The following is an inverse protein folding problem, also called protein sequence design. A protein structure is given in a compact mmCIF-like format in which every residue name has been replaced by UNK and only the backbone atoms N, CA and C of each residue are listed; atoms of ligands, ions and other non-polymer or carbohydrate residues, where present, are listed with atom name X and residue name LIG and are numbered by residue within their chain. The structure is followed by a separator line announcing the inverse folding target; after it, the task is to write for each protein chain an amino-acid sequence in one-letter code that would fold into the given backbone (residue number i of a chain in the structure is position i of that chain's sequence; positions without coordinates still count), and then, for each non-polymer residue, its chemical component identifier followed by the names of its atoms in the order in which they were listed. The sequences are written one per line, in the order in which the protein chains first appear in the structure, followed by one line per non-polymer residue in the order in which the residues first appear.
data_IF_403453187936
#
_entry.id   IF_403453187936
#
_cell.length_a   1.000
_cell.length_b   1.000
_cell.length_c   1.000
_cell.angle_alpha   90.00
_cell.angle_beta   90.00
_cell.angle_gamma   90.00
#
_symmetry.space_group_name_H-M   'P 1'
#
loop_
_entity.id
_entity.type
_entity.pdbx_description
1 polymer ?
#
# COMPACT_ATOMS: atom_id res chain seq x y z
N UNK A 1 11.14 -17.62 29.06
CA UNK A 1 10.73 -17.33 27.88
C UNK A 1 10.80 -19.26 27.43
N UNK A 2 9.73 -20.72 27.08
CA UNK A 2 9.80 -21.45 26.56
C UNK A 2 10.63 -21.72 25.05
N UNK A 3 11.98 -22.27 25.02
CA UNK A 3 12.30 -22.23 23.48
C UNK A 3 11.54 -23.34 22.80
N UNK A 4 10.98 -23.31 21.91
CA UNK A 4 10.12 -24.48 21.10
C UNK A 4 11.06 -24.78 20.06
N UNK A 5 11.40 -26.46 19.98
CA UNK A 5 12.54 -27.01 19.09
C UNK A 5 11.10 -26.97 17.87
N UNK A 6 12.06 -26.99 16.62
CA UNK A 6 11.28 -27.16 15.01
C UNK A 6 12.09 -27.95 14.04
N UNK A 7 11.53 -29.10 13.41
CA UNK A 7 12.42 -30.26 12.52
C UNK A 7 12.97 -29.20 11.46
N UNK A 8 14.18 -29.65 11.16
CA UNK A 8 14.90 -29.04 9.59
C UNK A 8 14.75 -29.62 8.62
N UNK A 9 14.03 -29.51 7.62
CA UNK A 9 13.44 -30.61 6.03
C UNK A 9 14.91 -30.28 5.10
N UNK A 10 15.16 -31.21 4.98
CA UNK A 10 15.78 -31.54 3.60
C UNK A 10 15.53 -31.01 2.30
N UNK A 11 15.89 -31.12 1.20
CA UNK A 11 15.39 -31.07 -0.09
C UNK A 11 14.51 -31.76 -0.47
N UNK A 12 14.29 -33.27 0.09
CA UNK A 12 13.41 -34.42 -0.32
C UNK A 12 12.32 -34.38 0.55
N UNK A 13 12.46 -32.96 1.41
CA UNK A 13 10.97 -33.46 2.88
C UNK A 13 11.09 -33.82 3.79
N UNK A 14 12.60 -34.97 3.93
CA UNK A 14 12.79 -35.73 5.13
C UNK A 14 13.33 -34.98 6.03
N UNK A 15 12.66 -35.11 7.36
CA UNK A 15 13.51 -34.49 9.06
C UNK A 15 15.01 -34.59 8.78
N UNK A 16 15.55 -34.11 9.02
CA UNK A 16 16.85 -34.04 8.99
C UNK A 16 17.35 -34.10 10.45
N UNK A 17 16.73 -33.13 11.31
CA UNK A 17 17.66 -32.10 12.56
C UNK A 17 16.78 -31.14 13.25
N UNK A 18 17.17 -30.91 14.38
CA UNK A 18 16.02 -30.04 14.85
C UNK A 18 16.77 -29.09 15.66
N UNK A 19 16.21 -27.73 15.19
CA UNK A 19 16.56 -26.57 16.01
C UNK A 19 15.64 -25.50 16.51
N UNK A 20 16.49 -24.75 17.64
CA UNK A 20 15.84 -24.15 18.97
C UNK A 20 14.78 -23.03 18.03
N UNK A 21 14.26 -22.04 17.90
CA UNK A 21 13.02 -21.35 17.54
C UNK A 21 14.08 -20.02 18.36
N UNK A 22 14.16 -18.98 17.15
CA UNK A 22 14.89 -17.38 18.33
C UNK A 22 13.63 -16.80 18.81
N UNK A 23 14.13 -15.83 19.78
CA UNK A 23 13.47 -15.64 20.73
C UNK A 23 12.12 -14.72 20.07
N UNK A 24 12.68 -14.23 18.61
CA UNK A 24 11.68 -13.43 18.08
C UNK A 24 10.26 -13.75 17.98
N UNK A 25 9.64 -15.51 17.57
CA UNK A 25 8.58 -15.79 17.71
C UNK A 25 7.95 -16.13 18.73
N UNK A 26 8.76 -15.50 20.25
CA UNK A 26 7.97 -15.50 20.98
C UNK A 26 7.14 -14.05 21.23
N UNK A 27 7.51 -13.14 20.88
CA UNK A 27 7.26 -12.11 20.93
C UNK A 27 5.50 -11.38 20.58
N UNK A 28 5.26 -10.43 21.38
CA UNK A 28 3.85 -9.97 21.64
C UNK A 28 3.26 -10.18 19.88
N UNK A 29 2.03 -10.36 19.86
CA UNK A 29 1.47 -10.43 18.84
C UNK A 29 0.46 -8.68 18.56
N UNK A 30 1.09 -7.78 17.95
CA UNK A 30 0.67 -6.37 17.96
C UNK A 30 -0.14 -6.32 16.12
N UNK A 31 -1.05 -6.48 16.04
CA UNK A 31 -1.91 -6.56 14.97
C UNK A 31 -2.41 -4.77 14.30
N UNK A 32 -2.26 -3.83 15.48
CA UNK A 32 -2.79 -2.34 15.45
C UNK A 32 -1.54 -1.85 14.62
N UNK A 33 0.01 -2.21 15.38
CA UNK A 33 1.57 -1.91 14.84
C UNK A 33 1.73 -2.44 13.70
N UNK A 34 1.20 -3.44 13.29
CA UNK A 34 1.51 -4.29 12.11
C UNK A 34 0.77 -3.63 11.18
N UNK A 35 -0.34 -3.74 11.08
CA UNK A 35 -1.36 -2.70 10.18
C UNK A 35 -0.88 -1.03 10.02
N UNK A 36 -0.59 -0.38 10.87
CA UNK A 36 0.23 0.97 10.62
C UNK A 36 1.42 0.64 9.92
N UNK A 37 2.35 -0.02 9.75
CA UNK A 37 3.25 -0.51 8.86
C UNK A 37 2.93 -0.48 7.97
N UNK A 38 2.07 -1.69 7.28
CA UNK A 38 1.85 -1.77 6.47
C UNK A 38 1.67 -0.85 5.67
N UNK A 39 0.35 0.14 6.12
CA UNK A 39 -0.51 1.23 5.60
C UNK A 39 0.82 2.23 5.09
N UNK A 40 1.62 2.51 6.03
CA UNK A 40 2.92 3.11 5.65
C UNK A 40 3.97 2.78 4.74
N UNK A 41 4.69 1.56 4.48
CA UNK A 41 4.93 0.88 3.37
C UNK A 41 4.07 1.12 2.24
N UNK A 42 2.73 1.15 1.92
CA UNK A 42 2.09 0.71 1.12
C UNK A 42 2.25 2.41 0.27
N UNK A 43 2.05 3.30 1.50
CA UNK A 43 2.19 4.49 0.85
C UNK A 43 3.09 5.07 0.13
N UNK A 44 4.59 4.46 0.34
CA UNK A 44 5.81 4.80 -0.19
C UNK A 44 5.92 4.19 -1.78
N UNK A 45 5.35 3.55 -2.39
CA UNK A 45 4.87 2.87 -3.33
C UNK A 45 4.35 4.02 -4.33
N UNK A 46 3.54 4.24 -4.12
CA UNK A 46 2.43 5.50 -4.92
C UNK A 46 3.24 6.51 -5.70
N UNK A 47 2.74 6.71 -6.80
CA UNK A 47 3.71 8.01 -7.35
C UNK A 47 2.42 9.13 -7.63
N UNK A 48 3.44 10.40 -7.10
CA UNK A 48 3.17 11.42 -7.19
C UNK A 48 2.53 11.82 -8.39
N UNK A 49 1.26 12.45 -8.54
CA UNK A 49 -0.04 12.42 -9.92
C UNK A 49 -0.41 14.02 -9.27
N UNK A 50 -1.06 14.65 -10.39
CA UNK A 50 -1.37 15.77 -10.19
C UNK A 50 -2.43 15.99 -11.49
N UNK A 51 -3.04 17.24 -11.19
CA UNK A 51 -3.86 18.14 -13.06
C UNK A 51 -2.61 19.36 -13.22
N UNK A 52 -2.42 19.40 -14.37
CA UNK A 52 -2.17 20.83 -15.11
C UNK A 52 -2.50 21.99 -14.01
N UNK A 53 -1.68 22.55 -13.45
CA UNK A 53 -2.30 23.70 -12.72
C UNK A 53 -3.23 25.16 -13.46
N UNK A 54 -2.75 24.89 -14.61
CA UNK A 54 -3.56 25.97 -15.37
C UNK A 54 -4.75 25.52 -16.29
N UNK A 55 -4.72 24.03 -15.99
CA UNK A 55 -6.30 23.33 -15.94
C UNK A 55 -7.91 24.07 -16.07
N UNK A 56 -8.47 24.57 -17.04
CA UNK A 56 -9.54 25.10 -17.07
C UNK A 56 -9.32 26.67 -16.38
N UNK A 57 -8.07 26.94 -16.35
CA UNK A 57 -8.14 28.23 -15.99
C UNK A 57 -7.60 29.14 -17.18
N UNK A 58 -7.01 28.72 -18.30
CA UNK A 58 -6.84 29.33 -19.69
C UNK A 58 -7.96 30.18 -20.68
N UNK A 59 -8.60 30.76 -19.86
CA UNK A 59 -10.03 31.56 -20.51
C UNK A 59 -10.27 33.40 -20.33
N UNK A 60 -10.50 33.59 -20.88
CA UNK A 60 -10.39 34.86 -20.68
C UNK A 60 -11.86 35.42 -19.88
N UNK A 61 -12.45 34.73 -19.15
CA UNK A 61 -13.45 34.62 -18.76
C UNK A 61 -13.64 35.42 -17.44
N UNK A 62 -14.64 36.62 -17.57
CA UNK A 62 -15.11 37.38 -16.71
C UNK A 62 -16.23 37.35 -16.20
N UNK A 63 -16.90 37.62 -14.69
CA UNK A 63 -18.61 37.98 -14.42
C UNK A 63 -19.44 38.95 -15.27
N UNK A 64 -20.00 38.99 -16.13
CA UNK A 64 -20.71 40.49 -16.68
C UNK A 64 -21.52 41.26 -15.50
N UNK A 65 -21.46 40.73 -14.22
CA UNK A 65 -21.80 41.46 -13.43
C UNK A 65 -23.56 41.10 -13.05
N UNK A 66 -24.29 42.29 -12.29
CA UNK A 66 -26.01 42.09 -11.90
C UNK A 66 -26.74 42.76 -13.30
N UNK A 67 -28.06 42.83 -13.60
CA UNK A 67 -28.84 42.92 -14.31
C UNK A 67 -28.99 42.70 -15.92
N UNK A 68 -28.40 41.46 -15.71
CA UNK A 68 -29.02 40.54 -16.95
C UNK A 68 -29.38 39.57 -17.27
N UNK A 69 -30.64 39.31 -15.66
CA UNK A 69 -31.35 38.00 -15.74
C UNK A 69 -30.66 37.06 -15.68
N UNK A 70 -29.26 36.58 -15.84
CA UNK A 70 -28.56 35.42 -16.12
C UNK A 70 -27.71 35.08 -14.84
N UNK A 71 -26.77 33.93 -14.67
CA UNK A 71 -25.94 33.92 -13.11
C UNK A 71 -24.83 34.64 -13.41
N UNK A 72 -24.08 34.70 -12.48
CA UNK A 72 -23.17 35.97 -11.93
C UNK A 72 -21.74 35.04 -12.42
N UNK A 73 -22.23 33.89 -12.98
CA UNK A 73 -20.78 32.93 -13.29
C UNK A 73 -20.02 34.12 -14.15
N UNK A 74 -18.19 33.14 -14.66
CA UNK A 74 -17.09 33.90 -15.33
C UNK A 74 -18.19 33.47 -16.59
N UNK A 75 -17.57 34.42 -17.61
CA UNK A 75 -18.00 33.81 -19.03
C UNK A 75 -17.55 34.81 -19.65
N UNK A 76 -17.16 33.22 -20.93
CA UNK A 76 -15.75 34.06 -22.21
C UNK A 76 -16.58 35.45 -22.67
N UNK A 77 -15.96 36.37 -22.68
CA UNK A 77 -16.25 37.49 -23.32
C UNK A 77 -15.16 37.61 -25.23
N UNK A 78 -16.10 38.77 -25.96
CA UNK A 78 -15.90 38.84 -27.36
C UNK A 78 -16.65 38.29 -27.54
N UNK A 79 -16.37 38.09 -29.17
CA UNK A 79 -16.80 37.70 -30.47
C UNK A 79 -17.07 36.26 -30.96
N UNK A 80 -17.68 34.95 -30.67
CA UNK A 80 -17.93 33.81 -31.05
C UNK A 80 -19.00 32.92 -31.19
N UNK A 81 -18.37 31.81 -31.55
CA UNK A 81 -19.59 30.71 -30.79
C UNK A 81 -19.53 30.50 -29.12
N UNK A 82 -18.41 30.79 -28.52
CA UNK A 82 -18.36 30.41 -27.42
C UNK A 82 -18.57 31.36 -26.34
N UNK A 83 -19.02 32.18 -27.16
CA UNK A 83 -18.92 34.30 -26.55
C UNK A 83 -20.12 33.68 -25.02
N UNK A 84 -20.44 33.92 -24.20
CA UNK A 84 -21.00 34.13 -23.11
C UNK A 84 -21.50 32.79 -22.41
N UNK A 85 -20.32 31.67 -23.02
CA UNK A 85 -20.22 30.29 -22.03
C UNK A 85 -19.81 30.53 -20.48
N UNK A 86 -20.47 29.90 -19.68
CA UNK A 86 -19.64 29.72 -18.25
C UNK A 86 -18.30 29.00 -18.15
N UNK A 87 -17.53 29.66 -17.69
CA UNK A 87 -16.33 29.15 -17.94
C UNK A 87 -15.39 29.34 -16.24
N UNK A 88 -14.16 28.87 -16.16
CA UNK A 88 -13.08 29.13 -14.94
C UNK A 88 -13.60 28.36 -14.05
N UNK A 89 -14.94 28.84 -13.44
CA UNK A 89 -15.55 28.10 -12.15
C UNK A 89 -15.32 27.09 -12.21
N UNK A 90 -15.27 26.04 -10.88
CA UNK A 90 -15.59 24.78 -10.52
C UNK A 90 -17.30 24.95 -10.47
N UNK A 91 -17.59 24.11 -11.60
CA UNK A 91 -19.12 23.62 -11.59
C UNK A 91 -19.63 24.09 -13.16
N UNK A 92 -18.26 24.62 -13.61
CA UNK A 92 -18.49 24.73 -15.06
C UNK A 92 -18.09 24.00 -15.75
N UNK A 93 -18.54 23.52 -17.33
CA UNK A 93 -18.08 22.55 -18.22
C UNK A 93 -16.64 23.16 -19.06
N UNK A 94 -15.77 22.64 -18.63
CA UNK A 94 -14.11 22.42 -18.96
C UNK A 94 -13.77 24.17 -17.68
N UNK A 95 -14.37 24.34 -16.90
CA UNK A 95 -13.99 24.85 -15.99
C UNK A 95 -12.79 24.39 -14.78
N UNK A 96 -12.42 25.04 -13.92
CA UNK A 96 -10.96 25.01 -13.31
C UNK A 96 -11.75 23.57 -12.23
N UNK A 97 -11.03 22.47 -11.50
CA UNK A 97 -11.69 21.73 -10.50
C UNK A 97 -11.22 22.44 -9.52
N UNK A 98 -11.95 22.11 -8.79
CA UNK A 98 -12.09 22.38 -6.70
C UNK A 98 -11.04 20.98 -6.47
N UNK A 99 -10.03 21.88 -5.61
CA UNK A 99 -9.43 21.34 -5.05
C UNK A 99 -8.37 19.80 -5.96
N UNK A 100 -7.89 20.13 -7.11
CA UNK A 100 -7.19 19.06 -7.96
C UNK A 100 -6.22 18.41 -7.25
N UNK A 101 -5.71 17.11 -7.57
CA UNK A 101 -4.43 15.97 -6.97
C UNK A 101 -3.61 17.40 -7.47
N UNK A 102 -2.56 17.42 -6.66
CA UNK A 102 -1.60 18.11 -6.89
C UNK A 102 -0.55 17.39 -6.57
N UNK A 103 0.88 17.61 -7.64
CA UNK A 103 2.13 16.67 -7.16
C UNK A 103 2.80 16.69 -5.88
N UNK A 104 2.69 18.02 -5.56
CA UNK A 104 3.05 18.85 -4.16
C UNK A 104 2.29 17.88 -2.49
N UNK A 105 1.56 17.11 -2.76
CA UNK A 105 0.89 16.76 -2.14
C UNK A 105 1.57 15.30 -1.67
N UNK A 106 2.02 15.43 -0.20
CA UNK A 106 2.89 14.43 0.43
C UNK A 106 1.60 12.78 0.87
N UNK A 107 2.04 12.27 -0.30
CA UNK A 107 1.25 11.22 0.03
C UNK A 107 1.79 10.01 1.36
N UNK A 108 2.85 9.75 1.17
CA UNK A 108 4.14 9.31 2.02
C UNK A 108 3.80 9.40 3.30
N UNK A 109 3.66 8.40 3.89
CA UNK A 109 3.71 8.02 5.57
C UNK A 109 4.80 7.85 6.41
N UNK A 110 5.48 8.52 7.27
CA UNK A 110 6.33 8.32 7.93
C UNK A 110 6.03 7.47 9.55
N UNK A 111 7.01 6.33 9.37
CA UNK A 111 6.75 6.05 10.86
C UNK A 111 8.34 5.38 11.59
N UNK A 112 7.97 5.71 13.36
CA UNK A 112 9.30 5.54 13.39
C UNK A 112 9.86 4.16 13.64
N UNK A 113 11.55 4.38 13.44
CA UNK A 113 12.39 3.48 13.45
C UNK A 113 12.27 2.15 14.70
N UNK A 114 11.52 2.64 15.69
CA UNK A 114 11.43 1.54 16.75
C UNK A 114 10.03 0.72 16.32
N UNK A 115 9.17 1.45 16.03
CA UNK A 115 7.85 0.90 15.57
C UNK A 115 8.22 0.39 14.23
N UNK A 116 9.05 0.39 13.39
CA UNK A 116 9.27 -0.27 12.17
C UNK A 116 9.50 -2.00 12.80
N UNK A 117 10.68 -1.80 14.21
CA UNK A 117 11.35 -3.05 14.19
C UNK A 117 10.51 -4.18 14.94
N UNK A 118 9.51 -3.53 15.89
CA UNK A 118 8.46 -4.10 16.77
C UNK A 118 7.16 -4.83 15.70
N UNK A 119 7.07 -3.99 14.80
CA UNK A 119 5.88 -4.64 13.61
C UNK A 119 6.80 -5.64 13.34
N UNK A 120 7.90 -5.63 12.48
CA UNK A 120 8.38 -7.19 12.31
C UNK A 120 8.66 -8.32 12.95
N UNK A 121 9.03 -7.82 14.39
CA UNK A 121 9.00 -9.02 15.26
C UNK A 121 8.23 -9.63 15.54
N UNK A 122 6.28 -8.61 15.52
CA UNK A 122 5.33 -9.33 15.74
C UNK A 122 5.14 -9.45 14.47
N UNK A 123 4.79 -9.38 12.98
CA UNK A 123 4.91 -10.41 12.01
C UNK A 123 5.67 -11.47 12.16
N UNK A 124 6.59 -11.24 12.34
CA UNK A 124 7.26 -13.17 12.47
C UNK A 124 6.89 -14.08 12.97
N UNK A 125 6.35 -12.88 14.48
CA UNK A 125 5.58 -14.25 15.51
C UNK A 125 4.39 -14.99 15.02
N UNK A 126 3.98 -13.77 14.43
CA UNK A 126 2.79 -14.52 13.56
C UNK A 126 2.79 -15.87 12.73
N UNK A 127 3.78 -15.55 11.93
CA UNK A 127 3.93 -16.52 11.14
C UNK A 127 4.37 -18.53 11.53
N UNK A 128 4.56 -18.09 13.18
CA UNK A 128 5.22 -19.61 13.68
C UNK A 128 3.59 -20.19 14.18
N UNK A 129 2.25 -19.26 14.01
CA UNK A 129 1.07 -19.43 14.61
C UNK A 129 0.06 -20.53 13.60
N UNK A 130 -0.10 -21.59 13.62
CA UNK A 130 -1.24 -22.33 12.88
C UNK A 130 -2.23 -21.61 12.31
N UNK A 131 -3.03 -21.41 13.54
CA UNK A 131 -4.38 -20.52 13.56
C UNK A 131 -4.02 -19.31 12.93
N UNK A 132 -3.20 -18.52 13.15
CA UNK A 132 -3.41 -17.14 12.39
C UNK A 132 -2.93 -17.60 11.22
N UNK A 133 -2.26 -18.44 10.25
CA UNK A 133 -1.59 -18.93 9.16
C UNK A 133 -3.38 -19.03 8.42
N UNK A 134 -3.76 -20.32 9.05
CA UNK A 134 -4.98 -20.84 8.72
C UNK A 134 -6.19 -19.68 8.49
N UNK A 135 -5.98 -19.12 9.34
CA UNK A 135 -7.22 -17.71 9.68
C UNK A 135 -6.84 -16.78 8.94
N UNK A 136 -5.98 -16.67 8.36
CA UNK A 136 -6.01 -15.57 7.09
C UNK A 136 -5.80 -16.76 5.31
N UNK A 137 -5.99 -17.67 5.21
CA UNK A 137 -6.21 -18.98 4.06
C UNK A 137 -5.53 -19.57 3.38
N UNK A 138 -4.15 -19.92 4.02
CA UNK A 138 -3.49 -20.32 3.65
C UNK A 138 -3.76 -22.13 3.97
N UNK A 139 -3.90 -22.54 2.91
CA UNK A 139 -3.70 -24.77 3.06
C UNK A 139 -2.77 -24.94 3.29
N UNK A 140 -2.61 -25.88 4.28
CA UNK A 140 -1.71 -26.57 4.29
C UNK A 140 -2.12 -27.06 5.14
N UNK A 141 -1.52 -28.74 5.59
CA UNK A 141 -2.03 -30.27 6.11
C UNK A 141 -1.58 -30.27 7.66
N UNK A 142 -2.07 -30.73 8.62
CA UNK A 142 -2.19 -30.88 9.92
C UNK A 142 -0.89 -31.10 10.22
N UNK A 143 0.07 -31.88 9.69
CA UNK A 143 1.10 -32.78 10.15
C UNK A 143 2.01 -31.75 9.68
N UNK A 144 2.20 -30.97 9.21
CA UNK A 144 3.17 -29.60 9.36
C UNK A 144 3.53 -28.64 9.80
N UNK A 145 4.30 -29.02 10.54
CA UNK A 145 4.92 -27.80 11.93
C UNK A 145 5.20 -26.87 11.21
N UNK A 146 4.63 -25.42 11.64
CA UNK A 146 5.50 -23.79 11.20
C UNK A 146 6.28 -23.52 12.54
N UNK A 147 7.56 -22.67 11.87
CA UNK A 147 7.68 -22.28 10.98
C UNK A 147 8.40 -23.28 10.12
N UNK A 148 8.20 -23.41 8.55
CA UNK A 148 8.79 -24.17 7.61
C UNK A 148 10.65 -24.13 7.45
N UNK A 149 11.74 -24.74 8.15
CA UNK A 149 13.22 -24.51 8.26
C UNK A 149 13.52 -25.99 7.26
N UNK A 150 14.08 -25.04 6.20
CA UNK A 150 14.83 -25.90 5.03
C UNK A 150 16.20 -25.83 5.29
N UNK A 151 17.15 -26.61 4.74
CA UNK A 151 18.51 -26.89 4.85
C UNK A 151 19.06 -25.84 3.20
N UNK A 152 20.21 -25.60 3.26
CA UNK A 152 20.83 -24.31 2.50
C UNK A 152 20.81 -25.02 1.48
N UNK A 153 20.78 -26.21 1.02
CA UNK A 153 20.94 -27.07 -0.32
C UNK A 153 19.99 -26.37 -1.55
N UNK A 154 18.47 -26.23 -0.97
CA UNK A 154 17.66 -25.21 -1.71
C UNK A 154 18.06 -23.75 -2.75
N UNK A 155 19.44 -23.46 -2.03
CA UNK A 155 19.51 -21.90 -2.73
C UNK A 155 20.57 -22.50 -3.49
N UNK A 156 21.13 -23.82 -4.15
CA UNK A 156 21.39 -24.20 -4.59
C UNK A 156 20.56 -24.40 -6.00
N UNK A 157 19.57 -24.86 -6.33
CA UNK A 157 18.75 -24.48 -7.32
C UNK A 157 18.90 -23.62 -8.32
N UNK A 158 18.92 -23.86 -9.47
CA UNK A 158 19.51 -23.24 -10.72
C UNK A 158 18.34 -23.40 -11.98
N UNK A 159 17.26 -24.15 -11.69
CA UNK A 159 16.18 -24.69 -12.85
C UNK A 159 14.86 -24.68 -11.89
N UNK A 160 14.50 -24.18 -12.30
CA UNK A 160 12.53 -24.13 -11.80
C UNK A 160 12.09 -25.50 -11.51
N UNK A 161 12.72 -26.41 -12.40
CA UNK A 161 11.44 -27.81 -12.25
C UNK A 161 12.34 -28.82 -10.77
N UNK A 162 13.57 -28.59 -10.35
CA UNK A 162 14.07 -28.95 -9.12
C UNK A 162 13.87 -28.00 -8.09
N UNK A 163 13.11 -26.59 -8.28
CA UNK A 163 12.44 -26.04 -6.71
C UNK A 163 10.58 -26.27 -7.15
N UNK A 164 9.97 -26.60 -7.97
CA UNK A 164 8.79 -27.06 -7.91
C UNK A 164 8.75 -28.74 -7.42
N UNK A 165 9.13 -29.74 -7.19
CA UNK A 165 9.08 -30.80 -6.61
C UNK A 165 9.06 -30.72 -5.26
#
# INVERSE_FOLDING_TARGET
MSQRNVKIFGADGKAVSELSLPPVFTSILRRDIITKAVVAQQSHRFQPQGRNPMAGKRTTAESFGVGRGISRVPRVGGHGPLSGTAAFAPGTMGGRMAFPPVTSKRTAKSMNKKERRVALDSAIAATGSKDLVRGRGHKFDEEIELPLIVTDDVEKFSKSLAAKT
#
